data_IF_201856513916
#
_entry.id   IF_201856513916
#
_cell.length_a   1.000
_cell.length_b   1.000
_cell.length_c   1.000
_cell.angle_alpha   90.00
_cell.angle_beta   90.00
_cell.angle_gamma   90.00
#
_symmetry.space_group_name_H-M   'P 1'
#
loop_
_entity.id
_entity.type
_entity.pdbx_description
1 polymer ?
#
# COMPACT_ATOMS: atom_id res chain seq x y z
N UNK A 1 -17.42 18.24 24.08
CA UNK A 1 -16.76 18.05 23.37
C UNK A 1 -15.74 17.44 23.27
N UNK A 2 -14.45 17.97 23.73
CA UNK A 2 -12.94 17.60 24.16
C UNK A 2 -12.93 16.70 24.93
N UNK A 3 -13.49 16.43 25.81
CA UNK A 3 -13.00 15.64 27.09
C UNK A 3 -13.72 14.16 26.90
N UNK A 4 -14.50 14.01 25.78
CA UNK A 4 -15.11 12.87 25.63
C UNK A 4 -13.97 12.18 24.77
N UNK A 5 -13.82 13.14 23.92
CA UNK A 5 -12.34 12.60 22.63
C UNK A 5 -11.17 12.44 23.27
N UNK A 6 -10.89 13.36 24.50
CA UNK A 6 -9.74 12.60 25.27
C UNK A 6 -9.40 11.25 26.28
N UNK A 7 -11.25 11.29 27.07
CA UNK A 7 -11.45 9.92 27.35
C UNK A 7 -11.25 8.74 26.06
N UNK A 8 -12.22 8.56 25.32
CA UNK A 8 -11.76 8.36 23.84
C UNK A 8 -10.38 7.58 23.71
N UNK A 9 -9.85 8.66 23.67
CA UNK A 9 -8.14 8.41 23.07
C UNK A 9 -7.31 8.41 24.36
N UNK A 10 -7.60 8.09 25.79
CA UNK A 10 -6.86 8.06 26.25
C UNK A 10 -6.50 6.63 26.64
N UNK A 11 -6.18 6.05 25.54
CA UNK A 11 -5.84 4.34 25.53
C UNK A 11 -4.04 4.65 24.46
N UNK A 12 -4.39 5.92 23.76
CA UNK A 12 -2.94 6.20 23.30
C UNK A 12 -2.33 6.57 24.13
N UNK A 13 -1.45 5.08 24.82
CA UNK A 13 -0.07 5.48 25.87
C UNK A 13 0.64 4.56 25.25
N UNK A 14 2.16 4.86 25.53
CA UNK A 14 3.12 3.84 25.61
C UNK A 14 3.26 3.59 24.07
N UNK A 15 3.55 1.87 23.76
CA UNK A 15 4.07 1.70 22.46
C UNK A 15 2.88 1.92 21.36
N UNK A 16 1.74 2.33 21.84
CA UNK A 16 0.60 2.97 20.86
C UNK A 16 0.77 4.14 20.07
N UNK A 17 1.19 5.40 21.49
CA UNK A 17 1.75 6.77 21.07
C UNK A 17 3.00 6.52 19.93
N UNK A 18 3.61 5.93 20.21
CA UNK A 18 4.84 5.88 19.65
C UNK A 18 4.71 5.18 18.26
N UNK A 19 3.99 4.02 17.83
CA UNK A 19 3.79 3.79 16.67
C UNK A 19 2.67 4.60 16.03
N UNK A 20 1.83 5.19 16.82
CA UNK A 20 1.12 6.56 15.89
C UNK A 20 1.85 7.65 15.48
N UNK A 21 3.07 8.05 16.13
CA UNK A 21 3.66 9.01 15.70
C UNK A 21 4.36 8.63 14.57
N UNK A 22 4.74 7.32 14.50
CA UNK A 22 5.79 6.76 13.64
C UNK A 22 5.11 6.66 12.21
N UNK A 23 3.59 6.08 12.28
CA UNK A 23 2.60 5.94 10.98
C UNK A 23 2.29 7.33 10.27
N UNK A 24 2.24 8.87 11.57
CA UNK A 24 2.34 9.80 10.79
C UNK A 24 3.29 10.64 10.29
N UNK A 25 4.45 10.03 10.33
CA UNK A 25 5.82 10.72 10.01
C UNK A 25 5.97 9.86 8.21
N UNK A 26 5.46 8.55 8.62
CA UNK A 26 5.67 7.39 7.32
C UNK A 26 4.55 7.91 6.44
N UNK A 27 3.58 8.27 6.95
CA UNK A 27 2.06 8.93 6.03
C UNK A 27 2.62 10.24 5.19
N UNK A 28 3.35 11.00 5.99
CA UNK A 28 3.71 12.36 5.76
C UNK A 28 5.10 12.40 4.59
N UNK A 29 5.82 11.27 4.88
CA UNK A 29 7.23 10.94 4.02
C UNK A 29 6.85 10.22 2.86
N UNK A 30 5.90 9.64 2.73
CA UNK A 30 5.17 8.58 1.83
C UNK A 30 4.40 9.61 0.92
N UNK A 31 3.48 10.54 1.35
CA UNK A 31 2.95 11.92 0.47
C UNK A 31 4.29 12.67 -0.35
N UNK A 32 5.58 12.84 0.22
CA UNK A 32 6.25 13.55 -0.38
C UNK A 32 7.23 12.77 -1.27
N UNK A 33 7.55 11.40 -1.29
CA UNK A 33 8.39 11.08 -2.23
C UNK A 33 7.17 10.33 -3.54
N UNK A 34 5.94 9.48 -2.90
CA UNK A 34 5.35 8.86 -4.09
C UNK A 34 4.84 9.67 -5.24
N UNK A 35 4.71 10.63 -5.35
CA UNK A 35 4.07 10.96 -6.64
C UNK A 35 5.11 11.36 -7.89
N UNK A 36 6.58 11.39 -7.30
CA UNK A 36 7.61 11.47 -8.01
C UNK A 36 8.43 10.55 -8.13
N UNK A 37 8.15 9.43 -7.59
CA UNK A 37 9.19 8.15 -7.13
C UNK A 37 9.36 7.79 -8.95
N UNK A 38 8.31 7.20 -9.43
CA UNK A 38 8.85 6.88 -10.74
C UNK A 38 9.00 7.80 -12.04
N UNK A 39 8.79 9.28 -11.96
CA UNK A 39 9.73 10.38 -12.83
C UNK A 39 11.10 10.18 -12.50
N UNK A 40 11.45 10.18 -11.28
CA UNK A 40 12.71 10.75 -10.79
C UNK A 40 13.73 9.28 -11.33
N UNK A 41 13.08 8.31 -10.57
CA UNK A 41 14.20 7.03 -11.36
C UNK A 41 14.16 6.85 -12.97
N UNK A 42 13.57 7.09 -13.29
CA UNK A 42 13.24 7.50 -15.17
C UNK A 42 14.39 8.44 -15.51
N UNK A 43 14.15 9.80 -15.00
CA UNK A 43 15.27 10.81 -15.09
C UNK A 43 16.42 10.34 -15.15
N UNK A 44 16.81 9.65 -13.93
CA UNK A 44 18.16 8.47 -13.75
C UNK A 44 18.48 7.65 -14.62
N UNK A 45 17.98 7.46 -15.64
CA UNK A 45 18.14 6.60 -17.02
C UNK A 45 17.29 5.49 -17.05
N UNK A 46 16.72 5.30 -16.30
CA UNK A 46 15.95 3.64 -16.24
C UNK A 46 14.74 3.75 -17.34
N UNK A 47 15.13 2.56 -18.01
CA UNK A 47 13.73 2.62 -18.94
C UNK A 47 12.27 2.04 -17.96
N UNK A 48 11.09 2.37 -18.77
CA UNK A 48 10.08 1.48 -17.71
C UNK A 48 10.03 0.39 -17.59
N UNK A 49 10.31 -0.73 -18.64
CA UNK A 49 10.70 -2.37 -18.37
C UNK A 49 11.68 -2.50 -17.10
N UNK A 50 12.48 -1.64 -17.16
CA UNK A 50 13.51 -1.62 -15.43
C UNK A 50 12.97 -0.91 -13.98
N UNK A 51 11.76 0.10 -14.43
CA UNK A 51 10.72 0.29 -13.30
C UNK A 51 10.34 -0.79 -12.71
N UNK A 52 9.56 -1.18 -13.77
CA UNK A 52 8.77 -2.85 -13.56
C UNK A 52 9.50 -3.74 -12.97
N UNK A 53 10.43 -4.17 -13.22
CA UNK A 53 11.66 -4.95 -12.71
C UNK A 53 11.71 -4.31 -11.80
N UNK A 54 12.53 -3.90 -11.30
CA UNK A 54 12.47 -2.65 -9.39
C UNK A 54 11.46 -3.17 -8.71
N UNK A 55 10.08 -2.58 -9.06
CA UNK A 55 9.15 -2.77 -8.31
C UNK A 55 8.61 -4.58 -7.98
N UNK A 56 8.79 -5.26 -9.44
CA UNK A 56 8.90 -7.22 -9.20
C UNK A 56 10.00 -7.51 -8.25
N UNK A 57 11.13 -6.94 -8.43
CA UNK A 57 12.37 -7.12 -7.62
C UNK A 57 11.59 -6.70 -5.87
N UNK A 58 11.10 -5.58 -5.54
CA UNK A 58 11.07 -5.09 -4.30
C UNK A 58 9.56 -6.52 -4.06
N UNK A 59 8.64 -6.70 -4.94
CA UNK A 59 7.56 -7.85 -4.35
C UNK A 59 8.29 -9.08 -3.94
N UNK A 60 8.87 -9.18 -4.61
CA UNK A 60 9.91 -10.47 -4.26
C UNK A 60 10.77 -10.56 -3.21
N UNK A 61 11.23 -9.07 -2.99
CA UNK A 61 12.05 -9.70 -1.73
C UNK A 61 11.22 -9.81 -0.53
N UNK A 62 9.84 -8.24 -0.46
CA UNK A 62 9.34 -8.07 0.67
C UNK A 62 8.28 -9.60 0.82
N UNK A 63 7.99 -10.26 -0.16
CA UNK A 63 7.10 -11.77 -0.08
C UNK A 63 8.17 -13.25 0.62
N UNK A 64 9.40 -13.18 0.31
CA UNK A 64 10.60 -13.41 0.97
C UNK A 64 10.63 -13.51 2.22
N UNK A 65 10.18 -11.83 2.47
CA UNK A 65 11.27 -11.42 4.13
C UNK A 65 10.18 -11.59 5.05
N UNK A 66 8.87 -11.63 4.81
CA UNK A 66 7.82 -11.55 5.74
C UNK A 66 7.71 -13.23 6.71
N UNK A 67 8.14 -14.21 6.11
CA UNK A 67 8.29 -15.38 7.38
C UNK A 67 9.18 -15.36 7.89
N UNK A 68 10.88 -15.05 7.63
CA UNK A 68 11.23 -15.34 8.13
C UNK A 68 11.83 -13.85 9.19
N UNK A 69 11.11 -13.04 8.84
CA UNK A 69 10.74 -11.66 9.80
C UNK A 69 10.04 -12.19 10.66
N UNK A 70 8.86 -12.56 10.82
CA UNK A 70 8.29 -12.95 12.31
C UNK A 70 9.27 -14.20 13.53
N UNK A 71 9.78 -15.33 12.38
CA UNK A 71 10.42 -15.90 13.03
C UNK A 71 11.95 -15.03 14.12
N UNK A 72 12.57 -14.21 13.12
CA UNK A 72 13.98 -13.25 13.61
C UNK A 72 13.09 -12.37 14.90
N UNK A 73 11.65 -12.00 14.72
CA UNK A 73 11.14 -11.15 15.92
C UNK A 73 10.73 -12.02 17.22
N UNK A 74 9.89 -13.24 17.03
CA UNK A 74 10.23 -14.25 18.01
C UNK A 74 11.68 -14.56 19.30
N UNK A 75 12.87 -14.36 18.31
CA UNK A 75 13.90 -15.22 18.68
C UNK A 75 14.87 -14.02 19.28
N UNK A 76 14.80 -12.59 19.00
CA UNK A 76 15.97 -11.58 19.07
C UNK A 76 14.99 -10.24 19.76
N UNK A 77 13.83 -10.60 19.82
CA UNK A 77 13.11 -9.48 20.29
C UNK A 77 12.33 -8.31 19.66
N UNK A 78 10.99 -8.34 19.52
CA UNK A 78 10.58 -7.55 18.68
C UNK A 78 10.73 -5.98 18.32
N UNK A 79 11.37 -5.62 19.41
CA UNK A 79 11.85 -4.16 19.79
C UNK A 79 13.25 -3.69 18.98
N UNK A 80 13.84 -5.12 18.97
CA UNK A 80 15.46 -4.99 18.32
C UNK A 80 15.42 -4.79 16.89
N UNK A 81 14.29 -5.79 16.38
CA UNK A 81 14.27 -6.08 15.17
C UNK A 81 13.45 -5.34 14.48
N UNK A 82 12.40 -4.24 15.40
CA UNK A 82 11.75 -3.14 14.61
C UNK A 82 13.10 -1.83 14.08
N UNK A 83 13.61 -1.48 15.36
CA UNK A 83 14.76 -0.70 15.71
C UNK A 83 15.75 -0.61 14.55
N UNK A 84 16.39 -1.73 14.61
CA UNK A 84 17.85 -1.84 13.85
C UNK A 84 16.94 -2.02 11.98
N UNK A 85 16.11 -2.32 11.78
CA UNK A 85 15.85 -2.43 10.50
C UNK A 85 15.14 -1.05 9.83
N UNK A 86 14.41 0.10 10.91
CA UNK A 86 14.43 1.11 10.55
C UNK A 86 15.51 1.74 10.60
N UNK A 87 16.50 1.50 11.43
CA UNK A 87 17.77 2.17 10.57
C UNK A 87 17.74 2.25 9.24
N UNK A 88 18.41 0.54 8.97
CA UNK A 88 17.61 0.18 7.49
C UNK A 88 17.21 0.32 6.55
N UNK A 89 15.81 0.93 6.65
CA UNK A 89 15.11 1.81 5.76
C UNK A 89 15.48 3.15 5.72
N UNK A 90 15.78 4.16 6.77
CA UNK A 90 16.33 4.80 6.90
C UNK A 90 17.63 5.47 5.55
N UNK A 91 18.74 3.99 5.99
CA UNK A 91 20.05 4.05 5.04
C UNK A 91 19.74 3.68 3.71
N UNK A 92 18.79 3.13 3.29
CA UNK A 92 17.80 3.04 2.47
C UNK A 92 17.59 4.50 1.14
N UNK A 93 17.05 5.22 2.08
CA UNK A 93 16.63 6.84 1.23
C UNK A 93 18.02 7.73 0.89
N UNK A 94 19.10 7.33 2.00
CA UNK A 94 20.42 8.08 1.59
C UNK A 94 20.58 7.44 0.19
N UNK A 95 20.91 6.30 -0.06
CA UNK A 95 20.87 5.89 -1.68
C UNK A 95 19.84 7.11 -2.66
N UNK A 96 18.94 6.90 -2.41
CA UNK A 96 18.21 8.21 -3.43
C UNK A 96 18.77 9.46 -3.14
N UNK A 97 19.10 10.06 -2.29
CA UNK A 97 20.02 11.17 -1.89
C UNK A 97 20.91 11.78 -3.08
N UNK A 98 21.77 10.21 -2.94
CA UNK A 98 23.32 10.55 -3.53
C UNK A 98 23.23 9.58 -4.84
N UNK A 99 22.41 9.46 -5.57
CA UNK A 99 21.84 8.05 -6.51
C UNK A 99 21.95 9.69 -7.80
N UNK A 100 23.02 8.69 -8.77
CA UNK A 100 23.43 9.70 -9.92
C UNK A 100 22.92 8.61 -11.39
N UNK A 101 22.58 6.97 -10.81
CA UNK A 101 21.90 6.18 -11.83
C UNK A 101 21.09 5.86 -11.22
N UNK A 102 19.73 4.76 -11.87
CA UNK A 102 18.92 4.22 -11.55
C UNK A 102 19.81 2.68 -10.82
N UNK A 103 20.79 2.08 -11.51
CA UNK A 103 21.43 1.10 -10.42
C UNK A 103 21.21 1.64 -9.06
N UNK A 104 21.88 2.33 -8.48
CA UNK A 104 22.21 3.21 -7.05
C UNK A 104 20.69 3.23 -6.37
N UNK A 105 19.81 3.21 -7.36
CA UNK A 105 17.71 2.94 -6.66
C UNK A 105 17.74 1.53 -6.84
N UNK A 106 18.07 0.70 -7.37
CA UNK A 106 17.96 -0.57 -7.38
C UNK A 106 18.55 -0.76 -5.96
N UNK A 107 19.51 -0.67 -5.74
CA UNK A 107 19.59 -1.02 -4.27
C UNK A 107 19.54 -0.74 -3.00
N UNK A 108 18.68 0.65 -3.65
CA UNK A 108 17.75 1.31 -2.00
C UNK A 108 16.31 0.90 -2.33
N UNK A 109 15.99 -0.45 -3.25
CA UNK A 109 15.24 -0.64 -3.37
C UNK A 109 15.25 -1.99 -2.84
N UNK A 110 16.48 -2.56 -2.92
CA UNK A 110 16.31 -4.31 -1.90
C UNK A 110 17.00 -3.92 -0.73
N UNK A 111 17.14 -2.61 -0.13
CA UNK A 111 18.27 -2.47 1.19
C UNK A 111 16.30 -2.30 1.94
N UNK A 112 15.99 -1.08 1.30
CA UNK A 112 14.52 -1.15 1.63
C UNK A 112 13.30 -2.44 2.06
N UNK A 113 13.66 -3.30 0.79
CA UNK A 113 12.50 -4.36 0.79
C UNK A 113 12.77 -5.31 1.71
N UNK A 114 14.14 -4.94 2.04
CA UNK A 114 14.61 -6.19 3.07
C UNK A 114 14.59 -5.69 4.93
N UNK A 115 14.58 -4.55 4.43
CA UNK A 115 14.45 -3.70 5.77
C UNK A 115 13.03 -4.03 6.04
N UNK A 116 11.80 -4.18 5.76
CA UNK A 116 10.58 -4.71 5.77
C UNK A 116 10.48 -5.88 6.33
N UNK A 117 11.33 -6.50 6.99
CA UNK A 117 11.72 -8.14 7.43
C UNK A 117 11.05 -7.35 9.33
N UNK A 118 11.25 -6.37 9.35
CA UNK A 118 10.18 -6.37 10.97
C UNK A 118 8.70 -6.06 10.78
N UNK A 119 8.08 -6.24 9.50
CA UNK A 119 6.67 -5.82 9.51
C UNK A 119 5.91 -6.73 10.60
N UNK A 120 5.84 -8.29 10.70
CA UNK A 120 5.60 -9.05 11.71
C UNK A 120 5.73 -8.83 12.91
N UNK A 121 6.79 -8.23 13.53
CA UNK A 121 7.30 -7.65 14.54
C UNK A 121 6.54 -6.30 15.26
N UNK A 122 6.40 -5.50 14.24
CA UNK A 122 5.65 -4.29 14.48
C UNK A 122 3.71 -4.87 14.26
N UNK A 123 3.26 -5.45 13.67
CA UNK A 123 2.01 -6.45 13.61
C UNK A 123 1.80 -6.95 15.10
N UNK A 124 2.96 -7.62 15.87
CA UNK A 124 2.51 -8.18 16.51
C UNK A 124 2.53 -6.99 18.34
N UNK A 125 3.38 -5.90 17.87
CA UNK A 125 3.26 -4.88 19.02
C UNK A 125 2.12 -4.27 18.93
N UNK A 126 1.68 -3.65 17.60
CA UNK A 126 0.36 -3.33 17.82
C UNK A 126 -1.11 -4.40 18.05
N UNK A 127 -1.09 -5.14 18.01
CA UNK A 127 -1.56 -6.50 18.44
C UNK A 127 -1.60 -6.18 19.78
N UNK A 128 -0.39 -6.67 20.53
CA UNK A 128 -0.59 -6.28 22.02
C UNK A 128 -0.56 -5.02 22.94
N UNK A 129 -0.20 -4.32 21.96
CA UNK A 129 -0.56 -2.87 22.82
C UNK A 129 -2.36 -2.18 22.66
N UNK A 130 -3.09 -2.81 21.70
CA UNK A 130 -4.57 -2.81 21.86
C UNK A 130 -5.10 -3.59 23.28
N UNK A 131 -5.89 -2.76 23.98
CA UNK A 131 -6.69 -3.22 24.52
C UNK A 131 -7.71 -3.59 23.90
N UNK A 132 -8.26 -4.96 24.63
CA UNK A 132 -9.46 -5.32 24.08
C UNK A 132 -10.65 -5.02 23.61
N UNK A 133 -11.18 -4.28 24.40
CA UNK A 133 -12.51 -3.39 24.25
C UNK A 133 -12.51 -2.64 23.28
N UNK A 134 -10.84 -2.18 22.80
CA UNK A 134 -11.05 -0.83 21.93
C UNK A 134 -9.78 -1.49 20.38
N UNK A 135 -9.88 -2.88 20.44
CA UNK A 135 -9.08 -3.13 19.10
C UNK A 135 -9.44 -2.00 17.63
N UNK A 136 -10.72 -2.73 17.46
CA UNK A 136 -11.23 -1.83 16.27
C UNK A 136 -11.17 -0.58 16.04
N UNK A 137 -11.55 0.26 17.17
CA UNK A 137 -11.19 2.03 16.78
C UNK A 137 -9.54 2.27 17.16
N UNK A 138 -8.65 0.69 17.85
CA UNK A 138 -7.18 1.21 17.67
C UNK A 138 -6.67 0.88 16.00
N UNK A 139 -7.05 0.21 15.39
CA UNK A 139 -7.08 -0.44 14.01
C UNK A 139 -7.38 0.66 13.08
N UNK A 140 -8.73 1.35 13.42
CA UNK A 140 -8.93 1.93 12.55
C UNK A 140 -8.37 3.68 12.45
N UNK A 141 -7.67 3.96 13.75
CA UNK A 141 -6.74 5.34 13.86
C UNK A 141 -5.44 4.85 13.30
N UNK A 142 -4.63 3.71 13.20
CA UNK A 142 -3.42 3.23 12.65
C UNK A 142 -3.75 3.32 10.86
N UNK A 143 -5.01 3.11 10.72
CA UNK A 143 -4.98 2.91 9.19
C UNK A 143 -5.31 4.43 8.61
N UNK A 144 -6.01 5.15 9.45
CA UNK A 144 -6.44 6.55 9.12
C UNK A 144 -5.75 7.35 9.15
N UNK A 145 -4.96 7.61 10.26
CA UNK A 145 -4.14 8.52 10.88
C UNK A 145 -2.89 9.14 9.88
N UNK A 146 -2.25 8.18 9.51
CA UNK A 146 -0.76 8.66 8.69
C UNK A 146 -1.45 9.42 6.99
N UNK A 147 -2.84 8.62 6.77
CA UNK A 147 -3.36 9.72 5.64
C UNK A 147 -3.51 11.25 6.09
N UNK A 148 -3.76 11.63 6.92
CA UNK A 148 -3.85 13.49 7.37
C UNK A 148 -2.81 14.07 6.99
N UNK A 149 -1.41 13.38 7.33
CA UNK A 149 -0.07 14.61 7.12
C UNK A 149 -0.04 14.02 5.62
N UNK A 150 0.16 12.83 5.08
CA UNK A 150 0.09 12.56 3.75
C UNK A 150 -0.15 13.44 2.83
N UNK A 151 -1.53 14.02 2.87
CA UNK A 151 -1.92 14.93 1.90
C UNK A 151 -0.97 16.34 1.22
N UNK A 152 -0.23 16.97 2.32
CA UNK A 152 0.70 17.80 2.46
C UNK A 152 1.77 17.29 1.11
N UNK A 153 1.98 16.34 1.84
CA UNK A 153 3.25 15.73 1.05
C UNK A 153 3.20 16.42 -0.80
N UNK A 154 2.45 15.60 -1.62
CA UNK A 154 2.46 15.88 -2.81
C UNK A 154 2.43 17.26 -3.41
N UNK A 155 1.92 18.59 -2.83
CA UNK A 155 2.10 19.89 -3.03
C UNK A 155 3.63 20.50 -2.55
N UNK A 156 4.14 20.06 -1.29
CA UNK A 156 5.64 20.17 -0.67
C UNK A 156 6.51 19.93 -1.82
N UNK A 157 6.46 18.35 -2.42
CA UNK A 157 7.25 18.15 -3.21
C UNK A 157 7.07 18.89 -4.70
N UNK A 158 6.07 18.98 -5.38
CA UNK A 158 5.79 19.47 -6.19
C UNK A 158 6.47 20.85 -6.74
N UNK A 159 6.44 21.87 -5.37
CA UNK A 159 7.00 23.03 -5.26
C UNK A 159 8.46 22.96 -5.59
N UNK A 160 9.28 22.26 -4.45
CA UNK A 160 10.60 22.07 -4.60
C UNK A 160 10.78 20.82 -6.20
N UNK A 161 10.30 20.34 -6.84
CA UNK A 161 10.33 19.73 -8.07
C UNK A 161 10.30 20.87 -8.83
N UNK A 162 9.31 22.13 -8.79
CA UNK A 162 9.01 22.97 -10.16
C UNK A 162 10.23 23.88 -9.79
N UNK A 163 10.43 24.53 -8.66
CA UNK A 163 11.87 25.00 -8.29
C UNK A 163 13.18 24.99 -8.73
N UNK A 164 13.37 23.60 -8.57
CA UNK A 164 14.93 23.07 -8.37
C UNK A 164 15.19 22.25 -9.54
N UNK A 165 14.21 21.78 -10.53
CA UNK A 165 13.78 20.57 -11.11
C UNK A 165 13.77 19.21 -10.57
N UNK A 166 13.06 18.60 -11.57
CA UNK A 166 13.13 16.99 -11.06
C UNK A 166 13.82 16.39 -9.88
N UNK A 167 15.25 15.91 -10.73
CA UNK A 167 15.91 15.55 -10.04
C UNK A 167 16.74 16.23 -8.65
N UNK A 168 17.44 17.39 -8.48
CA UNK A 168 17.92 18.14 -7.43
C UNK A 168 16.73 18.30 -6.47
N UNK A 169 15.39 18.74 -6.53
CA UNK A 169 14.01 18.65 -6.02
C UNK A 169 14.07 17.39 -5.46
N UNK A 170 13.85 16.07 -6.39
CA UNK A 170 13.38 14.77 -5.53
C UNK A 170 14.83 14.44 -4.26
N UNK A 171 16.33 15.01 -4.60
CA UNK A 171 17.26 14.66 -3.76
C UNK A 171 16.98 15.52 -2.21
N UNK A 172 16.60 16.73 -2.56
CA UNK A 172 16.10 17.21 -0.98
C UNK A 172 14.76 16.85 -0.08
N UNK A 173 13.63 16.00 -1.12
CA UNK A 173 12.48 15.67 -0.97
C UNK A 173 13.36 14.46 0.15
N UNK A 174 14.13 13.44 -0.61
CA UNK A 174 14.77 12.52 -0.23
C UNK A 174 15.44 12.49 1.10
N UNK A 175 16.64 13.73 1.12
CA UNK A 175 16.82 13.93 2.60
C UNK A 175 16.01 14.34 3.48
N UNK A 176 15.34 15.25 3.21
CA UNK A 176 14.17 15.39 4.36
C UNK A 176 13.44 13.96 4.75
N UNK A 177 12.88 13.04 3.84
CA UNK A 177 12.51 11.33 3.65
C UNK A 177 13.51 11.10 5.00
N UNK A 178 14.75 10.95 4.55
CA UNK A 178 15.77 10.38 5.60
C UNK A 178 16.24 11.17 6.37
N UNK A 179 15.90 11.87 6.74
CA UNK A 179 15.63 12.78 8.40
C UNK A 179 15.04 12.53 9.07
N UNK A 180 13.49 12.74 8.62
CA UNK A 180 12.17 12.24 9.01
C UNK A 180 12.41 10.78 9.77
N UNK A 181 12.58 9.44 8.98
CA UNK A 181 12.93 8.10 9.00
C UNK A 181 13.83 8.07 10.01
N UNK A 182 14.96 8.80 9.97
CA UNK A 182 16.20 8.11 10.98
C UNK A 182 15.60 9.23 12.60
N UNK A 183 14.68 10.31 12.31
CA UNK A 183 14.10 10.80 13.68
C UNK A 183 13.10 9.40 14.39
N UNK A 184 12.01 8.78 13.18
CA UNK A 184 11.61 7.79 13.79
C UNK A 184 11.98 6.85 14.27
N UNK A 185 13.40 6.11 13.83
CA UNK A 185 14.34 4.85 14.43
C UNK A 185 14.77 5.56 15.70
N UNK A 186 15.12 6.66 15.87
CA UNK A 186 15.60 7.06 17.32
C UNK A 186 14.35 7.39 18.31
N UNK A 187 13.14 7.48 18.02
CA UNK A 187 11.89 7.61 18.68
C UNK A 187 11.92 5.96 18.89
N UNK A 188 11.82 5.28 18.02
CA UNK A 188 11.05 3.37 18.40
C UNK A 188 12.49 3.20 18.96
N UNK A 189 13.63 3.67 19.21
CA UNK A 189 14.84 3.14 19.87
C UNK A 189 15.02 3.35 21.20
N UNK A 190 14.47 4.99 21.58
CA UNK A 190 14.42 5.52 22.80
C UNK A 190 13.02 5.07 23.60
N UNK A 191 11.65 4.98 23.24
CA UNK A 191 10.11 4.85 23.30
C UNK A 191 9.61 3.35 23.01
N UNK A 192 10.07 2.80 22.37
CA UNK A 192 9.11 1.43 22.00
C UNK A 192 9.55 0.57 23.20
N UNK A 193 9.00 -0.10 23.46
CA UNK A 193 8.94 -1.14 24.60
C UNK A 193 8.86 -2.57 24.55
N UNK A 194 9.62 -3.66 24.45
CA UNK A 194 9.34 -4.93 24.45
C UNK A 194 8.19 -5.42 24.67
N UNK A 195 7.46 -6.09 23.72
CA UNK A 195 5.96 -7.40 24.15
C UNK A 195 5.95 -8.51 24.46
N UNK A 196 7.46 -9.07 23.27
CA UNK A 196 7.82 -10.73 22.99
C UNK A 196 7.54 -11.10 24.88
N UNK A 197 7.63 -12.29 25.20
CA UNK A 197 7.42 -13.09 26.37
C UNK A 197 8.62 -14.27 25.97
N UNK A 198 9.60 -14.57 26.95
CA UNK A 198 10.61 -15.17 27.06
C UNK A 198 10.87 -16.04 25.80
N UNK A 199 11.99 -15.82 24.95
CA UNK A 199 12.32 -16.24 24.07
C UNK A 199 12.46 -17.91 23.67
N UNK A 200 11.46 -18.35 22.70
CA UNK A 200 11.34 -19.59 22.49
C UNK A 200 12.39 -19.87 21.54
N UNK A 201 13.19 -20.98 21.75
CA UNK A 201 13.92 -21.01 20.89
C UNK A 201 13.54 -21.58 19.44
N UNK A 202 13.49 -21.10 18.54
CA UNK A 202 12.88 -22.25 17.05
C UNK A 202 13.90 -22.75 16.63
N UNK A 203 13.94 -23.65 16.06
CA UNK A 203 15.10 -23.88 15.44
C UNK A 203 15.22 -23.89 13.78
N UNK A 204 16.17 -23.84 12.96
CA UNK A 204 16.21 -23.47 11.82
C UNK A 204 15.95 -24.65 10.64
N UNK A 205 15.41 -25.83 11.49
CA UNK A 205 14.41 -26.53 10.83
C UNK A 205 13.11 -26.15 10.49
N UNK A 206 12.42 -26.14 11.62
CA UNK A 206 11.28 -25.27 12.08
C UNK A 206 10.97 -23.78 10.65
N UNK A 207 11.68 -22.82 11.04
CA UNK A 207 12.09 -21.69 9.56
C UNK A 207 11.52 -22.39 7.78
N UNK A 208 12.29 -23.33 7.76
CA UNK A 208 12.55 -24.43 6.57
C UNK A 208 11.19 -24.77 6.24
N UNK A 209 10.80 -25.56 7.35
CA UNK A 209 9.48 -26.32 7.07
C UNK A 209 8.69 -25.03 7.54
N UNK A 210 8.14 -24.07 8.10
CA UNK A 210 7.02 -22.55 7.91
C UNK A 210 7.21 -22.76 6.54
N UNK A 211 8.06 -22.20 6.17
CA UNK A 211 8.27 -22.09 4.38
C UNK A 211 7.64 -22.77 3.52
N UNK A 212 8.05 -24.10 3.64
CA UNK A 212 7.54 -25.19 2.67
C UNK A 212 5.99 -25.20 3.04
N UNK A 213 5.87 -25.43 4.15
CA UNK A 213 4.01 -25.39 4.46
C UNK A 213 3.24 -24.51 4.19
N UNK A 214 3.51 -23.32 4.30
CA UNK A 214 3.12 -21.69 3.33
C UNK A 214 2.92 -22.14 2.27
N UNK A 215 3.78 -22.86 1.46
CA UNK A 215 3.16 -22.79 -0.13
C UNK A 215 3.23 -23.92 -0.45
N UNK A 216 3.07 -24.97 0.51
CA UNK A 216 2.15 -26.21 0.11
C UNK A 216 -0.02 -25.63 0.44
N UNK A 217 0.10 -25.09 1.50
CA UNK A 217 -1.03 -24.51 1.65
C UNK A 217 -1.61 -23.90 1.30
N UNK A 218 -1.20 -23.29 0.29
CA UNK A 218 -2.10 -22.26 -0.92
C UNK A 218 -2.98 -23.53 -1.93
N UNK A 219 -2.20 -24.51 -2.52
CA UNK A 219 -2.97 -25.03 -2.90
C UNK A 219 -4.02 -25.87 -2.13
N UNK A 220 -4.09 -26.16 -1.04
CA UNK A 220 -5.01 -27.20 -0.51
C UNK A 220 -5.73 -26.06 -0.15
N UNK A 221 -5.50 -24.82 0.50
CA UNK A 221 -6.51 -23.76 1.03
C UNK A 221 -7.29 -23.34 -0.24
N UNK A 222 -6.54 -22.80 -1.42
CA UNK A 222 -7.94 -23.22 -2.70
C UNK A 222 -8.84 -24.01 -2.94
N UNK A 223 -8.35 -25.11 -2.77
CA UNK A 223 -9.12 -26.14 -3.19
C UNK A 223 -10.38 -26.19 -1.58
N UNK A 224 -9.93 -26.14 -0.41
CA UNK A 224 -10.87 -25.96 0.60
C UNK A 224 -11.58 -24.91 1.22
N UNK A 225 -11.16 -23.73 -0.28
CA UNK A 225 -11.85 -22.83 -0.34
C UNK A 225 -13.69 -22.65 -0.90
N UNK A 226 -14.76 -22.20 -0.26
CA UNK A 226 -15.96 -22.38 -0.94
C UNK A 226 -15.97 -21.62 -2.00
N UNK A 227 -16.96 -22.28 -2.98
CA UNK A 227 -17.18 -21.52 -4.30
C UNK A 227 -17.10 -19.99 -4.38
N UNK A 228 -18.00 -19.19 -3.51
CA UNK A 228 -17.94 -17.78 -3.81
C UNK A 228 -16.94 -17.22 -3.16
N UNK A 229 -15.95 -17.75 -1.54
CA UNK A 229 -14.78 -17.14 -1.42
C UNK A 229 -13.51 -17.10 -2.98
N UNK A 230 -13.87 -18.01 -3.67
CA UNK A 230 -12.54 -18.23 -4.53
C UNK A 230 -13.27 -16.91 -5.35
N UNK A 231 -14.40 -16.93 -5.58
CA UNK A 231 -15.03 -15.73 -6.69
C UNK A 231 -14.52 -14.04 -6.19
N UNK A 232 -14.51 -14.09 -4.88
CA UNK A 232 -14.06 -12.77 -4.10
C UNK A 232 -12.71 -12.80 -4.37
N UNK A 233 -11.76 -14.07 -4.32
CA UNK A 233 -10.88 -14.35 -4.20
C UNK A 233 -9.93 -13.95 -5.59
N UNK A 234 -10.15 -14.54 -6.78
CA UNK A 234 -10.56 -14.02 -8.10
C UNK A 234 -10.53 -12.82 -8.36
N UNK A 235 -11.32 -11.84 -7.71
CA UNK A 235 -11.83 -10.30 -8.06
C UNK A 235 -10.58 -9.48 -7.63
N UNK A 236 -10.10 -9.92 -5.92
CA UNK A 236 -8.66 -9.29 -5.27
C UNK A 236 -7.59 -9.50 -6.03
N UNK A 237 -7.72 -10.82 -6.82
CA UNK A 237 -6.40 -10.89 -7.68
C UNK A 237 -5.97 -10.17 -8.95
N UNK A 238 -7.33 -10.10 -9.33
CA UNK A 238 -7.09 -9.09 -10.48
C UNK A 238 -7.17 -7.81 -10.59
N UNK A 239 -8.03 -7.08 -9.52
CA UNK A 239 -7.56 -5.82 -9.49
C UNK A 239 -5.96 -5.74 -8.37
N UNK A 240 -5.49 -7.18 -7.96
CA UNK A 240 -3.75 -6.43 -7.55
C UNK A 240 -3.36 -6.87 -8.89
N UNK A 241 -3.40 -7.34 -9.55
CA UNK A 241 -2.61 -7.11 -11.22
C UNK A 241 -2.35 -5.34 -11.75
N UNK A 242 -3.64 -4.88 -11.39
CA UNK A 242 -3.57 -3.20 -11.88
C UNK A 242 -2.76 -2.18 -10.61
N UNK A 243 -2.56 -2.71 -9.61
CA UNK A 243 -1.76 -2.15 -8.27
C UNK A 243 -0.58 -1.41 -8.55
N UNK A 244 0.40 -2.61 -9.16
CA UNK A 244 1.50 -1.88 -9.88
C UNK A 244 1.53 -0.70 -11.18
N UNK A 245 0.73 -0.71 -11.82
CA UNK A 245 -0.26 0.69 -12.50
C UNK A 245 -0.24 1.28 -12.07
N UNK A 246 -0.92 1.67 -11.28
CA UNK A 246 -1.15 2.86 -10.17
C UNK A 246 -0.10 3.31 -9.44
N UNK A 247 0.68 2.56 -9.19
CA UNK A 247 1.76 2.61 -8.39
C UNK A 247 3.16 3.24 -8.94
N UNK A 248 3.17 2.75 -10.34
CA UNK A 248 4.59 3.00 -10.74
C UNK A 248 4.37 3.71 -12.38
N UNK A 249 3.52 3.42 -13.34
CA UNK A 249 3.18 3.97 -14.53
C UNK A 249 2.35 5.33 -14.12
N UNK A 250 1.41 5.71 -13.46
CA UNK A 250 -0.05 6.56 -13.06
C UNK A 250 1.29 7.94 -13.04
N UNK A 251 2.24 7.94 -12.64
CA UNK A 251 2.63 9.58 -12.49
C UNK A 251 3.81 9.54 -13.63
N UNK A 252 4.14 8.70 -13.78
CA UNK A 252 4.85 8.40 -15.17
C UNK A 252 4.55 8.78 -16.66
N UNK A 253 3.38 8.75 -16.56
CA UNK A 253 2.07 8.77 -17.51
C UNK A 253 1.83 10.37 -18.00
N UNK A 254 1.57 10.92 -16.54
CA UNK A 254 1.18 12.03 -16.31
C UNK A 254 2.36 12.88 -17.13
N UNK A 255 3.79 12.52 -16.49
CA UNK A 255 4.77 13.02 -16.99
C UNK A 255 5.01 13.35 -18.51
N UNK A 256 5.13 11.64 -18.98
CA UNK A 256 5.53 11.65 -19.86
C UNK A 256 4.91 11.84 -21.35
N UNK A 257 3.52 11.93 -20.99
CA UNK A 257 2.29 12.23 -21.97
C UNK A 257 1.34 13.27 -21.95
N UNK A 258 1.25 13.50 -20.75
CA UNK A 258 0.21 14.78 -20.40
C UNK A 258 0.70 16.12 -20.28
N UNK A 259 2.31 16.00 -20.06
CA UNK A 259 3.14 16.84 -19.71
C UNK A 259 3.03 17.57 -18.44
N UNK A 260 2.42 17.48 -17.64
CA UNK A 260 2.21 18.46 -16.00
C UNK A 260 3.41 18.45 -15.40
N UNK A 261 3.14 19.67 -15.01
CA UNK A 261 4.51 20.19 -14.22
C UNK A 261 4.34 19.94 -13.11
N UNK A 262 5.88 19.90 -12.40
CA UNK A 262 5.95 19.43 -10.59
C UNK A 262 4.86 19.42 -10.17
N UNK A 263 4.71 21.48 -10.29
CA UNK A 263 3.55 21.64 -8.85
C UNK A 263 2.18 21.17 -9.82
N UNK A 264 1.90 20.89 -10.55
CA UNK A 264 0.78 20.77 -11.25
C UNK A 264 0.41 18.92 -10.92
N UNK A 265 1.27 18.66 -10.84
CA UNK A 265 1.13 16.86 -10.18
C UNK A 265 1.05 16.70 -8.93
N UNK A 266 1.68 17.74 -8.10
CA UNK A 266 1.55 17.78 -7.06
C UNK A 266 0.33 18.32 -6.61
N UNK A 267 -0.39 19.33 -7.41
CA UNK A 267 -1.74 19.93 -6.73
C UNK A 267 -2.73 18.41 -7.18
N UNK A 268 -2.45 18.15 -8.29
CA UNK A 268 -3.78 16.93 -8.81
C UNK A 268 -3.23 15.76 -7.62
N UNK A 269 -2.34 15.32 -6.96
CA UNK A 269 -2.25 14.14 -6.30
C UNK A 269 -2.67 15.14 -4.58
N UNK A 270 -2.43 16.05 -3.99
CA UNK A 270 -3.14 16.58 -2.94
C UNK A 270 -4.72 16.70 -3.36
N UNK A 271 -5.32 17.05 -4.20
CA UNK A 271 -6.72 17.13 -4.75
C UNK A 271 -7.34 15.78 -4.32
N UNK A 272 -6.87 15.40 -5.30
CA UNK A 272 -7.34 13.91 -4.93
C UNK A 272 -7.40 13.14 -3.83
N UNK A 273 -6.19 13.08 -2.56
CA UNK A 273 -5.86 12.62 -1.35
C UNK A 273 -7.53 13.31 -0.61
N UNK A 274 -7.12 14.67 -1.09
CA UNK A 274 -8.16 15.28 -0.04
C UNK A 274 -10.03 14.94 -0.49
N UNK A 275 -10.00 14.66 -1.81
CA UNK A 275 -11.18 13.80 -2.31
C UNK A 275 -11.44 12.69 -1.89
N UNK A 276 -10.14 11.63 -1.46
CA UNK A 276 -10.33 10.57 -0.97
C UNK A 276 -10.81 10.79 0.53
N UNK A 277 -10.42 11.69 1.32
CA UNK A 277 -10.48 11.96 2.71
C UNK A 277 -12.18 12.43 2.83
N UNK A 278 -12.05 13.61 2.51
CA UNK A 278 -13.52 13.92 2.21
C UNK A 278 -14.82 12.37 2.34
N UNK A 279 -14.46 12.20 0.95
CA UNK A 279 -15.64 11.14 0.61
C UNK A 279 -15.89 9.58 1.15
N UNK A 280 -14.21 9.67 2.27
CA UNK A 280 -14.43 7.94 2.38
C UNK A 280 -15.41 7.79 3.43
N UNK A 281 -15.56 8.75 4.30
CA UNK A 281 -16.27 8.53 5.01
C UNK A 281 -17.96 8.31 4.60
N UNK A 282 -18.71 8.86 3.91
CA UNK A 282 -20.03 9.23 3.29
C UNK A 282 -20.05 7.69 2.48
N UNK A 283 -18.75 7.66 1.94
CA UNK A 283 -18.71 6.57 1.09
C UNK A 283 -18.73 4.66 1.74
N UNK A 284 -18.18 4.67 3.38
CA UNK A 284 -18.40 3.53 3.86
C UNK A 284 -19.92 3.22 4.55
N UNK A 285 -20.68 4.79 4.61
CA UNK A 285 -22.28 4.82 5.14
C UNK A 285 -23.21 4.30 3.76
N UNK A 286 -22.46 4.26 2.54
CA UNK A 286 -23.14 3.95 1.52
C UNK A 286 -23.03 2.76 1.32
N UNK A 287 -21.91 2.33 1.00
CA UNK A 287 -21.25 1.01 0.80
C UNK A 287 -22.65 -0.05 2.23
N UNK A 288 -22.17 0.09 3.45
CA UNK A 288 -23.23 -0.53 4.57
C UNK A 288 -24.69 -0.63 4.18
N UNK A 289 -25.40 0.76 3.16
CA UNK A 289 -26.78 0.67 2.78
C UNK A 289 -27.04 -0.04 1.57
N UNK A 290 -26.29 -0.21 0.31
CA UNK A 290 -26.49 -0.37 -0.71
C UNK A 290 -25.85 -1.86 -1.17
N UNK A 291 -25.27 -2.39 -0.12
CA UNK A 291 -24.59 -4.13 -0.11
C UNK A 291 -22.78 -3.44 -0.43
N UNK A 292 -22.43 -4.34 -0.35
CA UNK A 292 -20.89 -4.31 -0.81
C UNK A 292 -20.46 -4.85 -2.68
N UNK A 293 -21.35 -5.76 -3.21
CA UNK A 293 -21.60 -6.29 -4.53
C UNK A 293 -21.88 -5.14 -5.54
N UNK A 294 -22.92 -4.10 -4.96
CA UNK A 294 -22.93 -2.99 -5.76
C UNK A 294 -21.99 -1.65 -5.33
N UNK A 295 -21.46 -1.31 -4.32
CA UNK A 295 -20.44 -1.00 -4.22
C UNK A 295 -19.43 -1.01 -5.06
N UNK A 296 -18.92 -2.17 -5.02
CA UNK A 296 -18.16 -2.94 -6.14
C UNK A 296 -18.21 -2.39 -7.53
N UNK A 297 -19.37 -2.66 -8.02
CA UNK A 297 -20.12 -2.23 -9.44
C UNK A 297 -20.29 -0.70 -9.58
N UNK A 298 -20.46 0.05 -8.43
CA UNK A 298 -20.02 1.36 -8.78
C UNK A 298 -19.20 1.69 -8.94
N UNK A 299 -18.00 1.42 -8.35
CA UNK A 299 -17.02 1.70 -7.75
C UNK A 299 -15.80 1.35 -9.30
N UNK A 300 -16.18 0.53 -9.94
CA UNK A 300 -15.59 0.27 -11.85
C UNK A 300 -16.47 1.20 -12.65
N UNK A 301 -17.76 1.20 -12.08
CA UNK A 301 -18.59 1.97 -13.14
C UNK A 301 -18.24 3.45 -13.41
N UNK A 302 -17.12 3.81 -12.04
CA UNK A 302 -16.18 5.58 -12.00
C UNK A 302 -15.26 4.88 -12.44
N UNK A 303 -13.99 4.02 -12.34
CA UNK A 303 -13.05 3.87 -12.13
C UNK A 303 -12.79 3.67 -13.81
N UNK A 304 -13.60 2.79 -14.58
CA UNK A 304 -12.98 1.99 -15.93
C UNK A 304 -13.36 3.62 -16.77
N UNK A 305 -13.88 4.45 -16.99
CA UNK A 305 -13.90 5.28 -17.94
C UNK A 305 -13.12 6.62 -17.02
N UNK A 306 -12.35 6.69 -16.14
CA UNK A 306 -11.18 7.41 -15.22
C UNK A 306 -9.66 6.76 -16.54
N UNK A 307 -10.05 5.60 -16.16
CA UNK A 307 -8.75 4.88 -17.23
C UNK A 307 -8.47 5.64 -18.64
N UNK A 308 -9.99 5.39 -19.38
CA UNK A 308 -10.22 5.68 -20.92
C UNK A 308 -10.33 7.68 -20.68
N UNK A 309 -10.44 8.29 -19.70
CA UNK A 309 -10.37 9.70 -19.10
C UNK A 309 -8.84 9.73 -19.08
N UNK A 310 -8.08 9.49 -18.38
CA UNK A 310 -6.58 9.41 -18.19
C UNK A 310 -5.59 9.39 -19.89
N UNK A 311 -6.06 8.66 -20.22
CA UNK A 311 -5.63 8.44 -21.66
C UNK A 311 -5.93 9.75 -22.19
N UNK A 312 -7.07 10.07 -22.60
CA UNK A 312 -7.48 11.27 -23.12
C UNK A 312 -6.80 12.09 -22.48
N UNK A 313 -6.81 12.78 -21.20
CA UNK A 313 -6.36 14.02 -20.82
C UNK A 313 -5.27 15.21 -21.27
N UNK A 314 -5.21 15.97 -21.54
CA UNK A 314 -4.35 17.11 -22.24
C UNK A 314 -3.74 18.19 -21.36
N UNK A 315 -3.91 18.25 -19.97
CA UNK A 315 -3.29 18.94 -19.45
C UNK A 315 -4.09 18.91 -17.78
N UNK A 316 -3.26 19.87 -16.78
CA UNK A 316 -3.95 19.94 -15.54
C UNK A 316 -5.70 19.55 -15.21
N UNK A 317 -6.10 20.58 -15.70
CA UNK A 317 -7.40 20.36 -15.11
C UNK A 317 -8.30 18.98 -15.58
N UNK A 318 -8.03 18.62 -16.74
CA UNK A 318 -8.46 16.88 -16.90
C UNK A 318 -7.80 16.19 -16.62
N UNK A 319 -6.65 16.14 -15.78
CA UNK A 319 -6.23 15.14 -15.40
C UNK A 319 -6.61 15.57 -13.76
N UNK A 320 -6.45 16.42 -13.09
CA UNK A 320 -7.31 16.70 -11.61
C UNK A 320 -8.41 16.31 -11.59
N UNK A 321 -9.71 16.34 -12.92
CA UNK A 321 -11.25 15.58 -12.60
C UNK A 321 -10.89 14.25 -12.72
N UNK A 322 -9.84 13.93 -13.72
CA UNK A 322 -9.75 12.20 -13.73
C UNK A 322 -9.81 11.45 -12.11
N UNK A 323 -8.58 12.61 -11.73
CA UNK A 323 -7.97 11.64 -10.52
C UNK A 323 -8.89 11.61 -9.47
N UNK A 324 -9.63 12.89 -9.24
CA UNK A 324 -10.91 12.94 -8.14
C UNK A 324 -11.31 11.63 -8.28
N UNK A 325 -12.11 11.71 -9.59
CA UNK A 325 -13.19 10.85 -9.57
C UNK A 325 -12.48 9.26 -9.67
N UNK A 326 -10.99 8.65 -9.66
CA UNK A 326 -11.14 7.66 -9.73
C UNK A 326 -10.47 7.97 -7.95
N UNK A 327 -9.96 8.16 -7.08
CA UNK A 327 -10.36 8.32 -5.49
C UNK A 327 -11.27 8.25 -4.80
N UNK A 328 -12.05 8.79 -5.77
CA UNK A 328 -13.69 8.51 -5.39
C UNK A 328 -14.07 7.03 -5.43
N UNK A 329 -14.01 6.58 -6.88
CA UNK A 329 -14.02 5.28 -7.27
C UNK A 329 -13.22 4.28 -5.79
N UNK A 330 -12.37 4.67 -5.51
CA UNK A 330 -11.23 4.03 -4.55
C UNK A 330 -11.96 3.81 -3.07
N UNK A 331 -12.80 5.07 -2.86
CA UNK A 331 -12.93 5.42 -2.02
C UNK A 331 -14.40 3.98 -1.59
N UNK A 332 -15.34 3.88 -2.25
CA UNK A 332 -16.15 3.21 -2.34
C UNK A 332 -15.62 1.19 -2.78
N UNK A 333 -14.53 1.00 -3.39
CA UNK A 333 -14.14 0.12 -4.13
C UNK A 333 -13.32 -1.15 -2.50
N UNK A 334 -12.49 -0.27 -1.76
CA UNK A 334 -11.89 -0.85 -1.06
C UNK A 334 -12.46 -0.99 0.66
N UNK A 335 -13.37 -0.25 1.03
CA UNK A 335 -14.52 -0.46 1.95
C UNK A 335 -15.05 -2.00 1.45
N UNK A 336 -15.85 -2.10 0.66
CA UNK A 336 -16.93 -2.83 0.18
C UNK A 336 -16.12 -4.21 -0.04
N UNK A 337 -14.54 -4.33 -0.62
CA UNK A 337 -14.14 -5.48 -0.82
C UNK A 337 -13.59 -6.38 0.38
N UNK A 338 -13.28 -5.53 1.20
CA UNK A 338 -12.62 -5.75 2.40
C UNK A 338 -13.56 -6.37 3.17
N UNK A 339 -15.00 -5.75 3.63
CA UNK A 339 -15.98 -6.32 4.17
C UNK A 339 -16.70 -7.27 3.57
N UNK A 340 -16.77 -7.34 2.09
CA UNK A 340 -17.36 -8.63 1.46
C UNK A 340 -16.23 -9.47 1.97
N UNK A 341 -14.74 -9.65 1.77
CA UNK A 341 -13.87 -10.58 2.44
C UNK A 341 -13.91 -11.05 3.91
N UNK A 342 -14.05 -10.20 4.45
CA UNK A 342 -14.95 -10.44 6.15
C UNK A 342 -16.13 -10.97 6.68
N UNK A 343 -16.83 -10.71 5.67
CA UNK A 343 -18.31 -11.52 6.28
C UNK A 343 -18.23 -12.79 5.22
N UNK A 344 -17.52 -13.21 4.33
CA UNK A 344 -17.44 -14.54 3.63
C UNK A 344 -16.52 -15.45 4.49
N UNK A 345 -15.31 -15.47 5.07
CA UNK A 345 -14.50 -15.91 5.49
C UNK A 345 -14.63 -15.91 6.81
N UNK A 346 -15.02 -17.40 7.51
CA UNK A 346 -15.53 -17.68 8.70
C UNK A 346 -14.66 -17.47 9.75
N UNK A 347 -15.05 -17.21 11.10
CA UNK A 347 -14.54 -16.69 12.10
C UNK A 347 -13.28 -17.62 12.26
N UNK A 348 -13.37 -18.64 12.60
CA UNK A 348 -11.94 -19.50 12.19
C UNK A 348 -10.95 -19.95 11.57
N UNK A 349 -11.36 -19.62 10.18
CA UNK A 349 -10.75 -19.91 9.10
C UNK A 349 -10.06 -18.48 8.95
N UNK A 350 -10.43 -17.67 9.49
CA UNK A 350 -10.29 -15.82 8.92
C UNK A 350 -8.58 -15.51 8.35
N UNK A 351 -7.97 -15.82 9.55
CA UNK A 351 -6.40 -15.63 9.64
C UNK A 351 -5.78 -16.47 8.57
N UNK A 352 -5.86 -17.87 8.57
CA UNK A 352 -5.58 -18.48 7.03
C UNK A 352 -5.59 -18.21 5.89
N UNK A 353 -6.93 -18.16 5.48
CA UNK A 353 -7.70 -17.49 3.99
C UNK A 353 -6.94 -16.31 3.90
N UNK A 354 -7.52 -15.22 4.66
CA UNK A 354 -6.77 -13.79 4.65
C UNK A 354 -5.10 -13.89 4.68
N UNK A 355 -4.65 -14.38 5.13
CA UNK A 355 -2.56 -14.46 4.91
C UNK A 355 -2.44 -14.90 3.47
N UNK A 356 -3.48 -16.17 3.17
CA UNK A 356 -3.21 -16.97 1.76
C UNK A 356 -3.44 -15.53 0.46
N UNK A 357 -4.73 -14.94 0.77
CA UNK A 357 -5.41 -14.14 -0.17
C UNK A 357 -4.15 -13.31 -0.16
N UNK A 358 -3.26 -12.28 0.56
CA UNK A 358 -2.39 -11.90 0.61
C UNK A 358 -0.92 -12.05 0.22
N UNK A 359 -0.78 -13.63 0.40
CA UNK A 359 0.40 -14.28 -0.82
C UNK A 359 0.08 -14.31 -1.87
N UNK A 360 -1.07 -14.74 -1.92
CA UNK A 360 -1.51 -15.31 -3.86
C UNK A 360 -1.25 -13.68 -4.60
N UNK A 361 -1.71 -12.64 -3.64
CA UNK A 361 -1.79 -10.92 -4.41
C UNK A 361 -0.01 -10.81 -4.48
N UNK A 362 0.41 -11.17 -3.50
CA UNK A 362 1.94 -10.34 -3.37
C UNK A 362 2.66 -11.72 -4.78
N UNK A 363 2.10 -12.93 -5.42
CA UNK A 363 2.88 -13.36 -5.80
C UNK A 363 2.24 -12.40 -7.62
N UNK A 364 1.07 -12.37 -7.40
CA UNK A 364 0.61 -12.04 -8.46
C UNK A 364 0.81 -10.52 -9.10
N UNK A 365 1.41 -9.49 -8.20
CA UNK A 365 1.62 -8.40 -8.89
C UNK A 365 3.09 -8.47 -8.84
N UNK A 366 3.80 -9.53 -8.75
CA UNK A 366 5.24 -9.44 -9.31
C UNK A 366 5.30 -9.47 -11.08
N UNK A 367 4.85 -10.77 -12.17
CA UNK A 367 5.03 -10.48 -13.61
C UNK A 367 4.20 -9.58 -13.58
N UNK A 368 2.70 -8.95 -13.00
CA UNK A 368 2.09 -7.46 -13.47
C UNK A 368 3.01 -6.51 -13.68
N UNK A 369 3.75 -6.24 -12.38
CA UNK A 369 5.06 -4.92 -12.84
C UNK A 369 5.80 -4.75 -13.53
N UNK A 370 6.34 -6.08 -14.24
CA UNK A 370 7.41 -6.42 -15.39
C UNK A 370 6.65 -6.28 -16.85
N UNK A 371 5.75 -6.73 -16.57
CA UNK A 371 4.42 -7.20 -17.92
C UNK A 371 3.96 -5.37 -18.35
N UNK A 372 3.85 -4.85 -17.19
CA UNK A 372 3.39 -3.24 -17.51
C UNK A 372 4.33 -2.26 -17.81
N UNK A 373 5.95 -2.49 -17.42
CA UNK A 373 6.57 -2.05 -17.69
C UNK A 373 7.35 -2.42 -19.35
N UNK A 374 6.89 -3.65 -19.92
CA UNK A 374 7.34 -3.88 -20.87
C UNK A 374 6.45 -2.95 -21.98
N UNK A 375 5.11 -3.41 -21.43
CA UNK A 375 3.66 -3.07 -22.17
C UNK A 375 4.01 -1.43 -22.68
N UNK A 376 4.79 -0.27 -21.17
CA UNK A 376 4.80 1.15 -21.62
C UNK A 376 5.86 1.37 -22.43
N UNK A 377 6.45 0.60 -22.85
CA UNK A 377 8.21 0.51 -23.57
C UNK A 377 7.26 0.59 -25.36
N UNK A 378 6.46 -0.47 -25.19
CA UNK A 378 5.94 -0.56 -26.63
C UNK A 378 5.03 0.68 -27.05
N UNK A 379 3.85 0.90 -26.21
CA UNK A 379 2.89 2.11 -26.65
C UNK A 379 2.44 2.56 -24.69
N UNK A 380 3.21 3.58 -24.87
CA UNK A 380 2.49 4.65 -23.40
C UNK A 380 0.79 4.33 -22.86
N UNK A 381 -0.03 4.21 -23.37
CA UNK A 381 -1.71 3.66 -23.33
C UNK A 381 -1.74 1.88 -22.94
N UNK A 382 -1.02 0.98 -23.60
CA UNK A 382 -1.34 -0.41 -23.51
C UNK A 382 -1.54 -0.98 -22.09
N UNK A 383 -0.52 -0.12 -21.65
CA UNK A 383 -0.85 -0.84 -19.67
C UNK A 383 -2.49 -0.32 -19.20
N UNK A 384 -2.73 0.66 -19.81
CA UNK A 384 -4.60 1.62 -19.61
C UNK A 384 -5.20 0.54 -19.84
N UNK A 385 -5.26 0.44 -21.41
CA UNK A 385 -5.80 -0.61 -22.00
C UNK A 385 -6.45 -1.79 -21.35
N UNK A 386 -5.00 -2.75 -21.01
CA UNK A 386 -5.05 -3.67 -20.16
C UNK A 386 -5.71 -3.68 -18.91
N UNK A 387 -5.66 -2.53 -18.17
CA UNK A 387 -6.55 -2.30 -16.88
C UNK A 387 -7.84 -2.32 -17.42
N UNK A 388 -8.01 -1.33 -18.05
CA UNK A 388 -9.64 -1.75 -18.76
C UNK A 388 -9.93 -3.07 -18.87
N UNK A 389 -9.24 -4.01 -19.70
CA UNK A 389 -9.78 -4.95 -20.06
C UNK A 389 -9.84 -6.13 -18.39
N UNK A 390 -8.89 -5.52 -17.46
CA UNK A 390 -9.12 -6.46 -16.44
C UNK A 390 -9.87 -6.05 -15.65
N UNK A 391 -10.26 -4.30 -15.44
CA UNK A 391 -11.71 -4.29 -15.13
C UNK A 391 -12.63 -4.56 -15.47
N UNK A 392 -13.17 -4.79 -16.60
CA UNK A 392 -14.26 -5.24 -17.62
C UNK A 392 -14.44 -6.99 -17.45
N UNK A 393 -13.25 -7.66 -17.20
CA UNK A 393 -13.59 -8.95 -16.93
C UNK A 393 -13.74 -8.84 -15.19
N UNK A 394 -13.68 -8.71 -14.36
CA UNK A 394 -13.52 -7.86 -12.72
C UNK A 394 -15.18 -7.97 -12.81
N UNK A 395 -15.89 -6.83 -13.55
CA UNK A 395 -17.17 -6.22 -13.27
C UNK A 395 -18.44 -7.87 -13.97
N UNK A 396 -17.60 -8.28 -15.05
CA UNK A 396 -18.39 -9.59 -15.84
C UNK A 396 -18.30 -10.78 -14.34
N UNK A 397 -17.53 -10.85 -13.71
CA UNK A 397 -17.13 -11.84 -12.44
C UNK A 397 -18.04 -11.32 -11.24
N UNK A 398 -18.19 -9.71 -11.26
CA UNK A 398 -19.25 -9.78 -9.59
C UNK A 398 -20.27 -9.58 -10.02
N UNK A 399 -20.60 -9.54 -11.35
CA UNK A 399 -22.16 -9.04 -11.99
C UNK A 399 -22.33 -10.95 -12.05
N UNK A 400 -21.60 -11.94 -12.61
CA UNK A 400 -22.16 -13.14 -12.99
C UNK A 400 -21.97 -14.21 -11.35
N UNK A 401 -21.37 -13.97 -10.56
CA UNK A 401 -20.54 -15.20 -9.62
C UNK A 401 -20.20 -14.53 -8.63
N UNK A 402 -19.94 -13.14 -7.95
CA UNK A 402 -20.07 -12.69 -6.61
C UNK A 402 -21.95 -12.48 -5.88
N UNK A 403 -22.29 -12.68 -5.00
CA UNK A 403 -23.35 -12.73 -4.41
C UNK A 403 -23.24 -11.58 -2.97
N UNK A 404 -24.02 -11.04 -2.57
CA UNK A 404 -23.76 -10.01 -1.39
C UNK A 404 -24.26 -11.52 -0.28
N UNK A 405 -23.66 -11.82 0.82
CA UNK A 405 -24.09 -12.50 1.74
C UNK A 405 -24.72 -11.98 2.04
N UNK A 406 -25.76 -13.08 2.41
CA UNK A 406 -27.49 -13.01 3.28
C UNK A 406 -27.29 -11.98 5.08
N UNK A 407 -27.37 -10.73 4.58
CA UNK A 407 -27.83 -10.63 6.13
C UNK A 407 -28.57 -11.61 6.90
N UNK A 408 -27.78 -12.05 7.69
CA UNK A 408 -27.91 -12.46 9.10
C UNK A 408 -28.87 -11.56 10.11
N UNK A 409 -30.05 -11.27 9.63
CA UNK A 409 -30.45 -10.64 10.87
C UNK A 409 -30.41 -11.18 12.14
N UNK A 410 -29.54 -10.54 12.78
CA UNK A 410 -30.17 -10.87 14.20
C UNK A 410 -29.26 -9.46 14.76
#
# INVERSE_FOLDING_TARGET
MLGRVREELGFLRGNLLVLMASYMVFGFTSGLFSPFRSPYIRELGASPLVLGLMTSAGYVILALVRIPGAFIADRYGRWKVIVVFTFGAALSYAFYVFAWDWRVILVAVVVSSLSHIYQPALEAIEADSLPPGRRGLGYSLIWVMPGVPAFLGPVASGYLVERYGLVPGMRVVYAVVLVCVLAVAGIRWRYLEETAGEEEELGRRELVASFRESVWSIREAWRGMDREIRYVTLVYLLMSLEFPLFQTFYSLYAYDVVGVTGLEWGLISTIGSVALILVGYPAGKIVDRIGRRRSMLLAYLLSTPTLLGFMAARGFIQMAVVNVVFQVSTAFFFPALNALRADMVPREKRGRIMGLMGTMRSIAMVPAATVFGYLYELNRAYPYMIGVAIEVVTVTIILGLVSDPETSEE
#
